data_IF_703559309510
#
_entry.id   IF_703559309510
#
_cell.length_a   1.000
_cell.length_b   1.000
_cell.length_c   1.000
_cell.angle_alpha   90.00
_cell.angle_beta   90.00
_cell.angle_gamma   90.00
#
_symmetry.space_group_name_H-M   'P 1'
#
loop_
_entity.id
_entity.type
_entity.pdbx_description
1 polymer ?
#
# COMPACT_ATOMS: atom_id res chain seq x y z
N UNK A 1 -7.34 -60.39 14.12
CA UNK A 1 -6.49 -60.07 12.88
C UNK A 1 -7.13 -60.06 11.47
N UNK A 2 -8.30 -60.82 11.04
CA UNK A 2 -8.74 -60.75 9.87
C UNK A 2 -10.44 -59.48 9.54
N UNK A 3 -10.59 -59.50 11.33
CA UNK A 3 -11.88 -58.33 11.10
C UNK A 3 -11.22 -56.99 11.34
N UNK A 4 -10.37 -56.62 11.83
CA UNK A 4 -9.75 -55.48 11.87
C UNK A 4 -9.64 -54.66 10.64
N UNK A 5 -8.81 -55.51 9.68
CA UNK A 5 -8.53 -55.52 8.21
C UNK A 5 -9.53 -55.49 8.03
N UNK A 6 -10.83 -55.65 7.28
CA UNK A 6 -12.12 -55.34 7.04
C UNK A 6 -12.83 -53.87 7.31
N UNK A 7 -12.62 -53.52 8.72
CA UNK A 7 -13.19 -52.10 9.51
C UNK A 7 -12.11 -51.55 8.70
N UNK A 8 -11.49 -51.02 8.55
CA UNK A 8 -10.03 -50.39 8.34
C UNK A 8 -10.43 -50.24 6.74
N UNK A 9 -10.87 -51.11 5.88
CA UNK A 9 -11.06 -51.15 4.64
C UNK A 9 -12.27 -50.25 4.16
N UNK A 10 -13.64 -50.08 4.84
CA UNK A 10 -14.75 -49.82 4.82
C UNK A 10 -14.82 -48.83 5.81
N UNK A 11 -13.83 -47.81 6.45
CA UNK A 11 -13.55 -46.51 6.80
C UNK A 11 -13.31 -46.09 5.67
N UNK A 12 -11.72 -46.59 4.86
CA UNK A 12 -11.73 -45.63 3.63
C UNK A 12 -12.49 -45.43 2.27
N UNK A 13 -13.26 -46.75 1.97
CA UNK A 13 -14.33 -46.94 1.29
C UNK A 13 -15.08 -45.57 1.35
N UNK A 14 -15.54 -45.29 2.84
CA UNK A 14 -16.45 -44.35 3.16
C UNK A 14 -16.03 -42.80 3.01
N UNK A 15 -14.62 -42.54 3.31
CA UNK A 15 -13.99 -41.38 3.68
C UNK A 15 -13.67 -41.46 1.53
N UNK A 16 -13.65 -42.34 0.77
CA UNK A 16 -13.37 -41.94 -0.49
C UNK A 16 -14.80 -41.56 -1.51
N UNK A 17 -15.63 -41.82 -0.72
CA UNK A 17 -17.48 -41.89 -1.06
C UNK A 17 -17.45 -40.46 -0.34
N UNK A 18 -16.96 -40.14 0.34
CA UNK A 18 -17.20 -38.60 0.45
C UNK A 18 -16.03 -37.69 -0.29
N UNK A 19 -15.07 -37.68 -0.68
CA UNK A 19 -14.48 -37.21 -1.04
C UNK A 19 -14.53 -37.09 -3.19
N UNK A 20 -15.32 -38.37 -3.48
CA UNK A 20 -15.79 -38.63 -4.48
C UNK A 20 -17.01 -37.32 -4.20
N UNK A 21 -18.00 -37.29 -3.32
CA UNK A 21 -19.54 -36.73 -3.06
C UNK A 21 -19.06 -35.29 -3.11
N UNK A 22 -18.02 -34.87 -2.59
CA UNK A 22 -18.01 -33.40 -2.09
C UNK A 22 -16.88 -33.16 -2.36
N UNK A 23 -15.70 -33.75 -2.67
CA UNK A 23 -14.63 -33.46 -3.49
C UNK A 23 -14.26 -32.86 -4.52
N UNK A 24 -14.36 -33.79 -5.52
CA UNK A 24 -14.58 -33.27 -6.95
C UNK A 24 -15.79 -32.58 -7.52
N UNK A 25 -17.27 -32.19 -6.77
CA UNK A 25 -18.10 -31.16 -7.36
C UNK A 25 -17.31 -29.68 -7.01
N UNK A 26 -16.20 -29.63 -6.33
CA UNK A 26 -15.81 -28.64 -5.82
C UNK A 26 -14.70 -28.67 -6.30
N UNK A 27 -13.59 -29.41 -6.75
CA UNK A 27 -11.98 -29.23 -7.25
C UNK A 27 -12.33 -29.54 -8.95
N UNK A 28 -13.52 -30.23 -9.33
CA UNK A 28 -13.13 -30.22 -10.87
C UNK A 28 -13.56 -28.63 -11.11
N UNK A 29 -14.89 -28.24 -10.98
CA UNK A 29 -15.22 -26.63 -11.64
C UNK A 29 -14.06 -25.94 -10.83
N UNK A 30 -12.98 -25.91 -9.64
CA UNK A 30 -12.45 -24.60 -9.10
C UNK A 30 -11.02 -25.01 -10.13
N UNK A 31 -11.03 -26.68 -10.36
CA UNK A 31 -9.35 -26.64 -11.50
C UNK A 31 -10.17 -25.99 -13.24
N UNK A 32 -10.93 -26.41 -13.51
CA UNK A 32 -11.22 -25.80 -14.68
C UNK A 32 -11.35 -24.42 -15.21
N UNK A 33 -12.25 -23.79 -13.48
CA UNK A 33 -12.34 -22.24 -13.59
C UNK A 33 -10.29 -21.75 -13.57
N UNK A 34 -9.69 -22.45 -12.52
CA UNK A 34 -8.78 -22.09 -12.45
C UNK A 34 -7.67 -22.15 -13.67
N UNK A 35 -7.75 -23.33 -14.61
CA UNK A 35 -7.27 -22.98 -16.01
C UNK A 35 -7.63 -22.21 -16.93
N UNK A 36 -8.40 -22.16 -16.88
CA UNK A 36 -9.56 -21.54 -17.88
C UNK A 36 -9.20 -19.46 -17.34
N UNK A 37 -8.63 -19.16 -16.50
CA UNK A 37 -8.61 -17.92 -15.35
C UNK A 37 -7.00 -17.51 -16.12
N UNK A 38 -6.00 -19.05 -15.99
CA UNK A 38 -4.66 -19.00 -16.46
C UNK A 38 -4.49 -18.96 -18.35
N UNK A 39 -5.43 -19.51 -18.53
CA UNK A 39 -5.52 -19.32 -20.01
C UNK A 39 -5.80 -17.83 -20.99
N UNK A 40 -6.76 -16.96 -20.05
CA UNK A 40 -7.29 -16.00 -20.21
C UNK A 40 -5.95 -14.72 -20.10
N UNK A 41 -5.62 -14.95 -18.89
CA UNK A 41 -4.48 -14.31 -18.25
C UNK A 41 -3.55 -14.22 -19.63
N UNK A 42 -3.05 -15.07 -20.04
CA UNK A 42 -1.76 -15.92 -20.91
C UNK A 42 -2.40 -15.04 -22.22
N UNK A 43 -3.73 -14.96 -22.59
CA UNK A 43 -4.14 -13.85 -23.92
C UNK A 43 -4.11 -12.97 -23.84
N UNK A 44 -4.68 -12.21 -22.43
CA UNK A 44 -4.85 -10.79 -21.99
C UNK A 44 -3.13 -9.76 -22.17
N UNK A 45 -2.05 -10.80 -21.83
CA UNK A 45 -0.81 -10.82 -21.89
C UNK A 45 -0.46 -10.83 -23.22
N UNK A 46 -0.71 -11.29 -23.59
CA UNK A 46 -0.23 -11.08 -25.00
C UNK A 46 -0.18 -9.68 -26.16
N UNK A 47 -2.20 -9.61 -25.37
CA UNK A 47 -2.56 -8.47 -25.96
C UNK A 47 -1.98 -7.24 -25.83
N UNK A 48 -1.17 -7.18 -24.95
CA UNK A 48 -0.52 -6.20 -24.08
C UNK A 48 0.87 -5.56 -24.99
N UNK A 49 1.30 -6.52 -25.83
CA UNK A 49 2.64 -6.82 -26.73
C UNK A 49 2.57 -6.08 -27.82
N UNK A 50 3.64 -4.63 -27.99
CA UNK A 50 3.93 -3.74 -28.41
C UNK A 50 2.47 -2.68 -28.97
N UNK A 51 0.94 -2.76 -28.48
CA UNK A 51 0.12 -2.26 -28.94
C UNK A 51 -0.53 -1.38 -28.09
N UNK A 52 0.21 -1.42 -26.50
CA UNK A 52 -0.27 -1.22 -24.88
C UNK A 52 0.65 0.16 -24.57
N UNK A 53 0.57 1.73 -24.56
CA UNK A 53 1.32 2.82 -24.02
C UNK A 53 0.48 2.98 -22.61
N UNK A 54 2.20 2.75 -21.73
CA UNK A 54 1.91 2.52 -20.54
C UNK A 54 2.34 4.34 -19.63
N UNK A 55 1.41 4.86 -18.86
CA UNK A 55 2.11 5.79 -18.27
C UNK A 55 2.37 5.68 -17.03
N UNK A 56 3.66 5.72 -16.15
CA UNK A 56 3.66 5.46 -14.96
C UNK A 56 4.35 6.84 -14.35
N UNK A 57 3.20 7.45 -13.28
CA UNK A 57 3.88 8.38 -12.44
C UNK A 57 4.78 7.60 -11.04
N UNK A 58 5.79 8.65 -10.74
CA UNK A 58 6.56 8.09 -9.33
C UNK A 58 7.07 6.59 -9.99
N UNK A 59 7.77 6.43 -11.01
CA UNK A 59 8.31 5.89 -11.83
C UNK A 59 10.08 5.44 -11.28
N UNK A 60 10.67 6.80 -10.40
CA UNK A 60 12.16 6.47 -10.29
C UNK A 60 12.12 5.26 -9.40
N UNK A 61 11.23 4.59 -8.36
CA UNK A 61 11.89 4.37 -7.27
C UNK A 61 10.19 2.99 -6.73
N UNK A 62 11.07 2.12 -6.01
CA UNK A 62 10.30 1.91 -5.51
C UNK A 62 9.00 0.76 -6.22
N UNK A 63 7.37 1.10 -5.85
CA UNK A 63 6.57 0.35 -6.87
C UNK A 63 6.27 0.59 -8.00
N UNK A 64 6.98 1.97 -8.52
CA UNK A 64 6.78 2.98 -9.62
C UNK A 64 7.62 1.83 -10.50
N UNK A 65 8.54 1.94 -10.37
CA UNK A 65 9.94 1.01 -10.79
C UNK A 65 9.88 -0.02 -10.98
N UNK A 66 8.86 -0.93 -10.12
CA UNK A 66 8.64 -2.36 -9.98
C UNK A 66 7.46 -2.36 -11.08
N UNK A 67 6.54 -1.67 -11.09
CA UNK A 67 5.52 -1.79 -12.32
C UNK A 67 6.28 -1.69 -13.63
N UNK A 68 7.10 -0.82 -13.63
CA UNK A 68 7.49 -0.37 -14.97
C UNK A 68 8.30 -1.33 -15.53
N UNK A 69 8.97 -1.92 -14.62
CA UNK A 69 9.31 -3.58 -14.95
C UNK A 69 8.37 -4.50 -15.32
N UNK A 70 7.81 -4.82 -14.33
CA UNK A 70 6.23 -5.67 -15.09
C UNK A 70 5.57 -5.77 -16.39
N UNK A 71 5.46 -3.78 -16.36
CA UNK A 71 4.67 -3.57 -17.50
C UNK A 71 5.22 -4.15 -19.06
N UNK A 72 7.11 -3.46 -18.66
CA UNK A 72 8.27 -3.27 -20.10
C UNK A 72 8.08 -5.02 -20.14
N UNK A 73 8.36 -5.82 -19.01
CA UNK A 73 8.45 -7.46 -19.20
C UNK A 73 7.37 -7.98 -20.07
N UNK A 74 6.36 -7.33 -20.54
CA UNK A 74 5.02 -7.60 -21.58
C UNK A 74 5.78 -7.50 -22.97
N UNK A 75 6.27 -6.29 -23.06
CA UNK A 75 6.14 -5.67 -24.06
C UNK A 75 5.62 -4.55 -24.41
N UNK A 76 5.25 -3.71 -23.19
CA UNK A 76 4.67 -2.48 -23.32
C UNK A 76 5.22 -1.29 -23.60
N UNK A 77 4.81 -0.32 -24.04
CA UNK A 77 5.60 0.74 -24.41
C UNK A 77 5.25 1.49 -22.94
N UNK A 78 6.54 2.42 -22.32
CA UNK A 78 6.37 2.67 -21.31
C UNK A 78 6.93 4.20 -21.00
N UNK A 79 5.79 4.60 -20.53
CA UNK A 79 6.37 6.31 -20.11
C UNK A 79 6.60 6.49 -18.46
N UNK A 80 7.88 7.22 -18.46
CA UNK A 80 8.20 6.97 -16.83
C UNK A 80 7.78 8.58 -16.38
N UNK A 81 7.03 8.41 -15.59
CA UNK A 81 7.21 9.70 -15.01
C UNK A 81 7.72 10.28 -13.37
N UNK A 82 8.06 11.12 -13.29
CA UNK A 82 8.89 11.45 -12.22
C UNK A 82 9.33 12.51 -11.85
N UNK A 83 10.04 13.76 -10.93
CA UNK A 83 10.64 14.90 -10.77
C UNK A 83 12.38 14.70 -11.15
N UNK A 84 12.61 13.21 -10.96
CA UNK A 84 14.23 12.72 -11.00
C UNK A 84 14.09 12.46 -12.13
N UNK A 85 15.17 13.44 -12.89
CA UNK A 85 15.31 12.68 -14.39
C UNK A 85 16.59 12.06 -14.62
N UNK A 86 17.49 11.96 -13.36
CA UNK A 86 18.65 11.16 -13.51
C UNK A 86 18.14 9.29 -12.87
N UNK A 87 17.60 9.62 -11.96
CA UNK A 87 16.90 8.21 -11.99
C UNK A 87 15.79 7.84 -12.32
N UNK A 88 15.12 8.51 -13.52
CA UNK A 88 14.26 7.62 -14.65
C UNK A 88 15.38 7.50 -15.78
N UNK A 89 16.72 7.50 -15.60
CA UNK A 89 17.32 7.61 -16.72
C UNK A 89 17.73 6.13 -16.37
N UNK A 90 18.47 6.18 -15.32
CA UNK A 90 18.76 5.05 -14.67
C UNK A 90 17.68 3.69 -14.61
N UNK A 91 16.36 3.75 -14.37
CA UNK A 91 15.12 2.57 -14.44
C UNK A 91 15.19 2.50 -16.03
N UNK A 92 15.08 3.37 -16.78
CA UNK A 92 15.51 3.15 -18.25
C UNK A 92 16.74 2.26 -18.98
N UNK A 93 17.84 2.22 -18.41
CA UNK A 93 18.85 1.78 -18.40
C UNK A 93 18.37 0.45 -18.09
N UNK A 94 18.29 -0.05 -16.83
CA UNK A 94 17.90 -1.08 -16.26
C UNK A 94 16.64 -1.86 -17.18
N UNK A 95 15.64 -1.03 -17.14
CA UNK A 95 14.66 -1.63 -18.00
C UNK A 95 15.32 -2.30 -19.46
N UNK A 96 15.90 -1.77 -20.52
CA UNK A 96 16.59 -2.06 -21.49
C UNK A 96 17.55 -3.16 -21.40
N UNK A 97 18.25 -3.10 -19.96
CA UNK A 97 19.20 -4.41 -19.81
C UNK A 97 18.94 -5.33 -19.58
N UNK A 98 17.33 -5.48 -18.09
CA UNK A 98 17.45 -6.52 -17.79
C UNK A 98 16.47 -7.16 -19.26
N UNK A 99 15.81 -6.66 -19.68
CA UNK A 99 15.01 -7.22 -20.94
C UNK A 99 14.99 -6.93 -22.54
N UNK A 100 16.07 -7.10 -22.84
CA UNK A 100 16.94 -7.16 -24.30
C UNK A 100 16.25 -7.94 -24.70
N UNK A 101 15.41 -8.91 -24.74
CA UNK A 101 14.74 -9.61 -25.67
C UNK A 101 13.35 -9.35 -25.98
N UNK A 102 12.78 -8.57 -25.22
CA UNK A 102 11.27 -8.31 -25.32
C UNK A 102 11.26 -7.30 -26.33
N UNK A 103 10.41 -7.36 -27.71
CA UNK A 103 10.36 -6.83 -28.53
C UNK A 103 9.79 -5.55 -28.17
N UNK A 104 9.75 -4.34 -27.71
CA UNK A 104 9.20 -3.21 -27.37
C UNK A 104 10.03 -1.72 -27.78
N UNK A 105 9.60 -0.77 -27.94
CA UNK A 105 10.39 0.75 -27.89
C UNK A 105 11.25 0.41 -26.48
N UNK A 106 12.14 1.88 -26.46
CA UNK A 106 13.20 2.27 -25.52
C UNK A 106 12.00 3.04 -24.79
N UNK A 107 11.55 3.25 -23.02
CA UNK A 107 11.04 3.56 -22.35
C UNK A 107 11.28 5.44 -22.48
N UNK A 108 10.11 5.98 -22.45
CA UNK A 108 10.23 7.59 -22.34
C UNK A 108 10.26 7.51 -21.37
N UNK A 109 11.26 8.79 -20.87
CA UNK A 109 11.68 9.43 -19.58
C UNK A 109 11.07 10.56 -20.07
N UNK A 110 10.28 11.05 -18.91
CA UNK A 110 9.16 12.14 -18.74
C UNK A 110 10.09 12.80 -17.12
N UNK A 111 10.23 13.97 -17.26
CA UNK A 111 10.91 14.66 -16.04
C UNK A 111 9.65 15.64 -16.04
N UNK A 112 8.96 15.83 -14.82
CA UNK A 112 8.02 16.45 -14.50
C UNK A 112 7.30 16.54 -12.80
N UNK A 113 7.25 17.60 -12.37
CA UNK A 113 6.62 17.97 -10.97
C UNK A 113 5.02 18.22 -10.91
N UNK A 114 4.48 17.24 -10.68
CA UNK A 114 2.98 16.95 -10.80
C UNK A 114 2.29 18.06 -10.20
N UNK A 115 2.74 18.47 -9.26
CA UNK A 115 2.67 19.01 -7.89
C UNK A 115 2.30 20.54 -8.93
N UNK A 116 2.89 20.93 -9.83
CA UNK A 116 2.59 21.94 -11.20
C UNK A 116 1.68 22.31 -11.97
N UNK A 117 0.47 21.96 -11.44
CA UNK A 117 -0.55 21.89 -11.87
C UNK A 117 -0.75 22.50 -13.39
N UNK A 118 -0.38 24.15 -12.92
CA UNK A 118 -0.51 24.99 -14.45
C UNK A 118 0.09 24.86 -15.46
N UNK A 119 1.59 23.93 -15.28
CA UNK A 119 2.53 23.34 -16.81
C UNK A 119 1.91 22.03 -16.95
N UNK A 120 1.52 21.71 -16.23
CA UNK A 120 1.41 19.85 -16.31
C UNK A 120 0.27 19.95 -17.80
N UNK A 121 -0.57 20.63 -17.97
CA UNK A 121 -1.61 20.83 -19.31
C UNK A 121 -0.60 20.99 -20.52
N UNK A 122 0.05 21.70 -20.54
CA UNK A 122 1.00 21.81 -21.83
C UNK A 122 2.24 20.98 -22.25
N UNK A 123 2.99 20.45 -21.01
CA UNK A 123 3.77 19.27 -21.25
C UNK A 123 3.17 17.89 -21.38
N UNK A 124 2.29 17.56 -20.89
CA UNK A 124 1.36 16.41 -21.18
C UNK A 124 0.73 16.46 -22.44
N UNK A 125 0.21 17.42 -22.69
CA UNK A 125 -0.75 17.26 -24.41
C UNK A 125 0.24 17.10 -24.95
N UNK A 126 1.84 17.80 -24.99
CA UNK A 126 2.59 17.30 -26.15
C UNK A 126 3.64 16.37 -26.42
N UNK A 127 3.11 15.78 -25.17
CA UNK A 127 4.03 14.34 -25.12
C UNK A 127 2.42 13.37 -25.94
N UNK A 128 1.61 12.99 -25.30
CA UNK A 128 0.31 12.76 -26.33
C UNK A 128 0.30 12.67 -27.81
N UNK A 129 1.04 14.18 -28.10
CA UNK A 129 0.48 14.11 -29.09
C UNK A 129 1.81 13.67 -30.35
N UNK A 130 2.85 13.52 -29.76
CA UNK A 130 4.18 12.65 -29.88
C UNK A 130 3.81 11.23 -30.10
N UNK A 131 3.38 10.82 -29.01
CA UNK A 131 2.99 9.29 -28.82
C UNK A 131 1.39 8.88 -29.51
N UNK A 132 0.90 9.17 -30.01
CA UNK A 132 -0.81 9.15 -30.34
C UNK A 132 -1.58 8.70 -29.19
N UNK A 133 -1.30 8.04 -28.28
CA UNK A 133 -2.07 7.19 -27.44
C UNK A 133 -1.52 7.11 -26.07
N UNK A 134 -2.39 6.95 -25.06
CA UNK A 134 -1.83 6.44 -23.73
C UNK A 134 -3.36 5.30 -23.78
N UNK A 135 -2.92 4.34 -23.62
CA UNK A 135 -3.87 2.95 -23.13
C UNK A 135 -4.24 2.84 -21.96
N UNK A 136 -3.20 3.04 -20.76
CA UNK A 136 -2.70 2.71 -19.26
C UNK A 136 -2.54 4.14 -18.66
N UNK A 137 -3.20 4.52 -17.88
CA UNK A 137 -2.47 5.63 -16.47
C UNK A 137 -2.51 5.06 -15.71
N UNK A 138 -1.31 4.59 -14.54
CA UNK A 138 -1.12 4.75 -13.44
C UNK A 138 -0.77 5.83 -12.81
N UNK A 139 -1.78 6.19 -11.47
CA UNK A 139 -1.36 6.77 -10.58
C UNK A 139 -0.63 6.66 -9.47
N UNK A 140 0.57 6.39 -9.31
CA UNK A 140 1.50 6.10 -8.42
C UNK A 140 2.23 7.26 -7.27
N UNK A 141 2.63 8.43 -8.04
CA UNK A 141 3.28 9.08 -7.37
C UNK A 141 2.70 9.66 -5.90
N UNK A 142 3.12 9.91 -4.74
CA UNK A 142 2.72 10.20 -4.09
C UNK A 142 3.36 10.35 -2.63
N UNK A 143 3.47 11.32 -1.55
CA UNK A 143 3.89 11.66 -0.39
C UNK A 143 3.43 10.78 0.89
N UNK A 144 4.45 10.51 1.37
CA UNK A 144 3.64 9.70 3.17
C UNK A 144 3.89 10.75 4.23
N UNK A 145 2.79 10.58 5.11
CA UNK A 145 3.18 11.80 6.27
C UNK A 145 3.36 11.35 8.12
N UNK A 146 3.88 12.33 8.93
CA UNK A 146 4.21 11.17 9.87
C UNK A 146 4.13 12.85 10.85
N UNK A 147 3.03 12.68 11.86
CA UNK A 147 2.62 13.70 13.16
C UNK A 147 1.50 13.91 13.35
N UNK A 148 1.28 14.50 14.59
CA UNK A 148 0.18 14.23 15.00
C UNK A 148 -0.60 15.46 14.61
N UNK A 149 -2.45 14.96 14.31
CA UNK A 149 -3.13 16.10 14.40
C UNK A 149 -2.77 17.68 14.82
N UNK A 150 -2.67 17.74 16.40
CA UNK A 150 -2.54 18.46 16.78
C UNK A 150 -1.39 19.66 16.60
N UNK A 151 -0.43 18.70 16.04
CA UNK A 151 0.99 19.67 15.93
C UNK A 151 0.90 19.98 14.33
N UNK A 152 0.28 18.86 13.44
CA UNK A 152 0.39 19.46 11.86
C UNK A 152 -0.03 20.79 11.40
N UNK A 153 1.23 21.12 10.89
CA UNK A 153 1.22 22.65 9.78
C UNK A 153 -0.22 22.18 8.77
N UNK A 154 -0.99 22.97 8.78
CA UNK A 154 -1.78 23.00 7.46
C UNK A 154 -1.06 22.87 6.31
N UNK A 155 0.00 23.64 5.97
CA UNK A 155 0.16 23.88 4.68
C UNK A 155 0.78 21.90 4.45
N UNK A 156 1.79 21.14 5.22
CA UNK A 156 2.12 20.15 5.14
C UNK A 156 0.38 19.17 4.88
N UNK A 157 -0.38 19.48 5.10
CA UNK A 157 -1.74 18.56 5.31
C UNK A 157 -2.44 18.95 3.44
N UNK A 158 -2.06 19.99 2.85
CA UNK A 158 -2.36 20.87 2.06
C UNK A 158 -1.05 20.15 0.93
N UNK A 159 0.07 20.14 1.08
CA UNK A 159 0.88 19.67 0.43
C UNK A 159 0.79 18.11 -0.02
N UNK A 160 0.14 17.34 1.11
CA UNK A 160 0.21 15.81 1.06
C UNK A 160 -0.92 15.84 0.52
N UNK A 161 -2.01 16.72 -0.03
CA UNK A 161 -3.36 16.45 -1.01
C UNK A 161 -2.96 17.12 -2.13
N UNK A 162 -2.28 17.71 -2.32
CA UNK A 162 -1.98 18.38 -3.51
C UNK A 162 -1.12 17.27 -4.01
N UNK A 163 0.01 16.43 -3.94
CA UNK A 163 0.47 15.74 -4.12
C UNK A 163 -0.21 14.24 -4.31
N UNK A 164 -1.14 13.71 -3.85
CA UNK A 164 -1.62 12.56 -3.58
C UNK A 164 -3.09 12.43 -4.21
N UNK A 165 -3.50 13.70 -4.28
CA UNK A 165 -5.35 13.79 -5.13
C UNK A 165 -4.88 14.78 -5.73
N UNK A 166 -4.75 16.07 -5.74
CA UNK A 166 -4.82 17.18 -7.17
C UNK A 166 -4.25 16.89 -8.10
N UNK A 167 -2.96 16.02 -7.81
CA UNK A 167 -2.08 15.81 -8.88
C UNK A 167 -2.25 14.60 -9.67
N UNK A 168 -2.93 13.93 -9.23
CA UNK A 168 -3.28 12.65 -9.83
C UNK A 168 -4.57 12.52 -10.69
N UNK A 169 -5.51 13.86 -9.64
CA UNK A 169 -6.70 14.16 -10.74
C UNK A 169 -6.66 15.01 -11.87
N UNK A 170 -5.76 15.99 -11.59
CA UNK A 170 -5.33 16.76 -12.44
C UNK A 170 -4.81 16.15 -13.96
N UNK A 171 -4.03 15.24 -14.09
CA UNK A 171 -3.28 14.25 -14.63
C UNK A 171 -4.12 13.47 -15.31
N UNK A 172 -4.92 12.85 -14.40
CA UNK A 172 -6.27 12.43 -15.01
C UNK A 172 -7.27 12.42 -15.73
N UNK A 173 -7.76 14.31 -15.54
CA UNK A 173 -8.04 14.84 -16.50
C UNK A 173 -7.66 15.53 -17.53
N UNK A 174 -6.10 15.49 -17.75
CA UNK A 174 -5.80 15.93 -19.08
C UNK A 174 -5.60 14.53 -20.05
N UNK A 175 -5.36 13.39 -19.33
CA UNK A 175 -5.56 12.31 -20.68
C UNK A 175 -6.85 11.67 -20.74
N UNK A 176 -7.95 12.10 -19.88
CA UNK A 176 -9.27 11.80 -20.30
C UNK A 176 -9.50 11.54 -21.50
N UNK A 177 -10.02 13.44 -22.53
CA UNK A 177 -10.32 13.45 -23.38
C UNK A 177 -9.71 12.56 -24.62
N UNK A 178 -8.03 11.89 -24.61
CA UNK A 178 -7.59 11.23 -25.53
C UNK A 178 -7.91 9.82 -25.58
N UNK A 179 -8.40 9.73 -24.09
CA UNK A 179 -9.20 7.83 -23.82
C UNK A 179 -10.40 7.96 -24.31
N UNK A 180 -11.51 9.64 -24.75
CA UNK A 180 -12.26 9.02 -24.96
C UNK A 180 -12.62 8.88 -26.31
N UNK A 181 -11.99 9.69 -26.80
CA UNK A 181 -11.38 10.33 -28.26
C UNK A 181 -11.24 8.25 -28.97
N UNK A 182 -9.85 7.59 -28.40
CA UNK A 182 -9.49 6.43 -28.74
C UNK A 182 -10.69 5.39 -28.51
N UNK A 183 -12.07 5.66 -27.44
CA UNK A 183 -12.53 4.76 -26.95
C UNK A 183 -12.27 3.61 -26.24
N UNK A 184 -11.60 3.66 -25.63
CA UNK A 184 -10.53 2.74 -24.90
C UNK A 184 -9.56 3.45 -23.83
N UNK A 185 -9.60 2.94 -22.43
CA UNK A 185 -8.68 3.17 -21.72
C UNK A 185 -8.62 2.65 -20.11
N UNK A 186 -7.39 2.72 -19.62
CA UNK A 186 -7.85 2.37 -18.20
C UNK A 186 -6.71 3.16 -17.20
N UNK A 187 -7.61 3.68 -16.58
CA UNK A 187 -7.10 4.53 -15.46
C UNK A 187 -7.16 3.90 -13.98
N UNK A 188 -5.57 3.68 -13.71
CA UNK A 188 -5.60 3.21 -12.27
C UNK A 188 -4.86 4.31 -11.16
N UNK A 189 -5.69 4.20 -10.01
CA UNK A 189 -5.01 5.17 -8.73
C UNK A 189 -4.34 3.89 -7.58
N UNK A 190 -3.61 4.11 -7.39
CA UNK A 190 -2.43 3.92 -6.39
C UNK A 190 -3.00 4.66 -5.09
N UNK A 191 -4.10 3.85 -4.47
CA UNK A 191 -4.21 4.38 -3.24
C UNK A 191 -3.53 4.07 -1.77
N UNK A 192 -4.22 3.09 -0.78
CA UNK A 192 -3.76 2.44 0.20
C UNK A 192 -4.76 1.75 1.22
N UNK A 193 -4.51 0.74 1.86
CA UNK A 193 -5.48 0.32 2.90
C UNK A 193 -6.24 1.75 3.48
N UNK A 194 -5.21 2.37 4.13
CA UNK A 194 -5.47 3.58 4.57
C UNK A 194 -6.74 4.66 3.97
N UNK A 195 -6.76 4.36 2.11
CA UNK A 195 -8.04 5.12 1.63
C UNK A 195 -9.17 4.91 2.36
N UNK A 196 -9.36 4.01 3.10
CA UNK A 196 -10.56 2.76 3.54
C UNK A 196 -10.92 2.78 4.73
N UNK A 197 -9.68 2.72 5.17
CA UNK A 197 -9.33 2.79 7.11
C UNK A 197 -8.90 3.89 7.84
N UNK A 198 -9.18 4.49 8.27
CA UNK A 198 -8.04 5.89 8.82
C UNK A 198 -8.19 4.86 9.99
N UNK A 199 -6.46 4.85 10.27
CA UNK A 199 -5.70 3.89 11.00
C UNK A 199 -5.00 5.26 12.13
N UNK A 200 -5.40 5.62 13.37
CA UNK A 200 -4.74 6.73 13.40
C UNK A 200 -3.43 6.57 14.09
N UNK A 201 -3.42 5.20 14.68
CA UNK A 201 -2.13 4.96 15.27
C UNK A 201 -1.62 4.14 15.30
N UNK A 202 0.04 3.67 15.16
CA UNK A 202 0.57 2.31 14.88
C UNK A 202 1.92 2.71 15.40
N UNK A 203 2.96 4.05 15.51
CA UNK A 203 3.88 3.92 16.73
C UNK A 203 3.20 5.24 17.40
N UNK A 204 4.26 5.26 18.29
CA UNK A 204 3.67 6.28 19.67
C UNK A 204 4.00 8.11 19.16
N UNK A 205 4.38 8.15 18.16
CA UNK A 205 4.54 9.44 16.76
C UNK A 205 4.42 9.82 15.73
N UNK A 206 3.16 8.65 15.32
CA UNK A 206 3.10 8.26 13.83
C UNK A 206 1.55 8.51 13.39
N UNK A 207 1.68 9.84 13.16
CA UNK A 207 -0.33 9.59 12.85
C UNK A 207 0.32 10.37 11.13
N UNK A 208 -0.98 9.60 10.58
CA UNK A 208 -1.33 9.76 8.98
C UNK A 208 -2.57 10.73 8.19
N UNK A 209 -2.83 11.33 8.95
CA UNK A 209 -4.22 12.29 9.07
C UNK A 209 -4.22 12.65 7.38
N UNK A 210 -3.15 13.19 7.05
CA UNK A 210 -3.07 14.30 6.00
C UNK A 210 -3.32 13.10 4.83
N UNK A 211 -2.24 11.53 5.03
CA UNK A 211 -1.98 11.13 3.96
C UNK A 211 -3.28 9.74 4.01
N UNK A 212 -3.81 9.62 4.85
CA UNK A 212 -5.78 9.01 5.13
C UNK A 212 -6.44 9.43 4.61
N UNK A 213 -6.82 11.05 5.19
CA UNK A 213 -7.76 12.01 4.12
C UNK A 213 -7.07 11.69 2.41
N UNK A 214 -6.17 12.14 2.17
CA UNK A 214 -5.95 11.99 0.24
C UNK A 214 -6.13 10.52 -0.27
N UNK A 215 -6.03 9.84 0.50
CA UNK A 215 -6.41 8.35 -0.13
C UNK A 215 -7.68 7.87 0.12
N UNK A 216 -8.29 8.76 0.79
CA UNK A 216 -9.70 8.48 1.03
C UNK A 216 -10.67 9.01 -0.09
N UNK A 217 -10.37 10.75 -0.32
CA UNK A 217 -10.16 11.53 -1.75
C UNK A 217 -9.98 10.92 -2.91
N UNK A 218 -8.95 10.30 -3.07
CA UNK A 218 -9.07 9.47 -4.31
C UNK A 218 -9.92 8.60 -4.78
N UNK A 219 -10.29 7.88 -3.66
CA UNK A 219 -11.36 6.18 -3.80
C UNK A 219 -12.51 7.14 -4.27
N UNK A 220 -13.34 8.30 -3.82
CA UNK A 220 -14.47 9.02 -3.76
C UNK A 220 -14.13 9.37 -5.31
N UNK A 221 -13.15 10.22 -5.80
CA UNK A 221 -13.17 10.54 -7.23
C UNK A 221 -13.20 9.04 -8.39
N UNK A 222 -12.30 8.54 -8.46
CA UNK A 222 -12.78 7.07 -9.19
C UNK A 222 -13.86 6.11 -8.86
N UNK A 223 -14.67 6.38 -8.04
CA UNK A 223 -15.80 6.17 -7.58
C UNK A 223 -16.80 6.82 -8.43
N UNK A 224 -16.89 7.81 -8.38
CA UNK A 224 -17.43 9.21 -9.21
C UNK A 224 -17.34 8.74 -10.86
N UNK A 225 -15.84 8.91 -11.08
CA UNK A 225 -15.48 8.98 -12.35
C UNK A 225 -15.79 7.55 -13.29
N UNK A 226 -16.21 6.54 -12.35
CA UNK A 226 -16.49 5.56 -12.90
C UNK A 226 -17.91 5.25 -13.20
N UNK A 227 -19.04 5.81 -12.94
CA UNK A 227 -20.02 6.24 -12.99
C UNK A 227 -20.29 6.76 -14.09
N UNK A 228 -20.05 7.85 -13.93
CA UNK A 228 -19.89 9.54 -14.96
C UNK A 228 -19.37 9.08 -16.21
N UNK A 229 -18.46 8.07 -16.41
CA UNK A 229 -17.72 7.89 -17.49
C UNK A 229 -17.78 6.39 -18.14
N UNK A 230 -19.17 5.63 -17.56
CA UNK A 230 -20.12 4.31 -17.94
C UNK A 230 -20.02 4.00 -19.64
N UNK A 231 -20.24 5.07 -19.88
CA UNK A 231 -20.85 5.25 -21.53
C UNK A 231 -19.67 5.18 -22.30
N UNK A 232 -18.42 5.71 -22.04
CA UNK A 232 -17.24 6.29 -22.29
C UNK A 232 -16.31 5.41 -22.73
N UNK A 233 -16.47 4.02 -22.58
CA UNK A 233 -15.76 2.75 -22.35
C UNK A 233 -14.38 2.89 -21.75
N UNK A 234 -14.28 3.66 -20.60
CA UNK A 234 -12.97 3.98 -19.54
C UNK A 234 -13.22 3.05 -18.49
N UNK A 235 -12.08 2.42 -18.02
CA UNK A 235 -11.70 1.95 -16.78
C UNK A 235 -11.53 2.20 -16.28
N UNK A 236 -11.75 2.19 -14.64
CA UNK A 236 -11.28 2.78 -13.43
C UNK A 236 -10.79 1.96 -12.40
N UNK A 237 -9.62 1.74 -11.52
CA UNK A 237 -8.95 0.30 -11.25
C UNK A 237 -8.55 1.50 -9.76
N UNK A 238 -9.00 0.99 -8.87
CA UNK A 238 -8.66 1.55 -7.28
C UNK A 238 -7.78 0.94 -6.54
N UNK A 239 -6.33 0.42 -6.50
CA UNK A 239 -5.54 -0.18 -5.76
C UNK A 239 -5.37 0.26 -4.39
N UNK A 240 -5.70 -1.03 -3.23
CA UNK A 240 -5.26 -0.86 -2.08
C UNK A 240 -4.14 -1.51 -1.62
N UNK A 241 -2.89 -1.00 -1.45
CA UNK A 241 -1.80 -1.86 -1.00
C UNK A 241 -1.77 -1.61 0.26
N UNK A 242 -1.43 -2.23 1.41
CA UNK A 242 -0.71 -2.48 2.59
C UNK A 242 0.99 -1.84 2.49
N UNK A 243 1.76 -2.47 3.77
CA UNK A 243 3.03 -2.20 3.27
C UNK A 243 3.73 -2.74 2.24
N UNK A 244 4.67 -1.96 1.62
CA UNK A 244 5.27 -1.96 0.60
C UNK A 244 6.68 -2.42 0.87
N UNK A 245 7.26 -2.45 0.93
CA UNK A 245 9.44 -2.19 1.51
C UNK A 245 9.62 -1.34 0.35
N UNK A 246 9.45 -0.17 0.32
CA UNK A 246 10.18 0.82 -0.72
C UNK A 246 10.60 1.95 0.64
N UNK A 247 11.34 3.07 0.08
CA UNK A 247 11.60 4.27 0.59
C UNK A 247 10.67 5.51 1.24
N UNK A 248 9.15 4.54 0.74
CA UNK A 248 8.11 5.91 1.15
C UNK A 248 8.54 6.09 2.64
N UNK A 249 8.78 5.51 3.84
CA UNK A 249 8.97 6.09 4.95
C UNK A 249 9.92 6.93 5.23
N UNK A 250 11.30 6.38 4.33
CA UNK A 250 12.33 7.66 4.24
C UNK A 250 12.29 9.08 4.07
N UNK A 251 11.05 9.10 3.13
CA UNK A 251 10.69 10.32 1.99
C UNK A 251 9.42 11.08 2.71
N UNK A 252 8.96 10.57 3.52
CA UNK A 252 7.38 10.87 4.68
C UNK A 252 7.42 12.37 5.22
N UNK A 253 7.19 13.22 4.88
CA UNK A 253 7.10 14.60 5.33
C UNK A 253 6.57 14.27 7.47
N UNK A 254 7.40 15.02 8.02
CA UNK A 254 6.82 15.36 9.44
C UNK A 254 6.24 16.18 9.24
N UNK A 255 5.48 16.81 10.91
CA UNK A 255 4.67 17.86 10.98
C UNK A 255 4.72 19.19 10.58
N UNK A 256 6.20 19.41 10.85
CA UNK A 256 7.15 20.83 10.16
C UNK A 256 7.51 20.57 9.05
N UNK A 257 6.78 19.74 8.43
CA UNK A 257 7.38 20.08 6.66
C UNK A 257 8.79 18.92 6.28
N UNK A 258 9.43 19.06 7.19
CA UNK A 258 10.70 18.32 6.95
C UNK A 258 10.54 15.95 6.39
N UNK A 259 11.57 16.30 5.84
CA UNK A 259 11.80 14.82 5.44
C UNK A 259 12.00 13.85 6.95
N UNK A 260 11.07 12.97 7.11
CA UNK A 260 11.19 11.89 8.11
C UNK A 260 12.42 11.10 8.16
N UNK A 261 13.01 10.56 7.27
CA UNK A 261 14.33 10.01 6.80
C UNK A 261 14.48 8.54 7.54
N UNK A 262 13.48 8.32 8.30
CA UNK A 262 13.46 6.89 9.60
C UNK A 262 12.64 6.03 8.47
N UNK A 263 13.20 4.69 8.20
CA UNK A 263 12.89 3.58 7.41
C UNK A 263 11.70 2.90 8.78
N UNK A 264 10.56 2.97 8.65
CA UNK A 264 9.79 2.23 9.21
C UNK A 264 9.58 1.18 9.55
N UNK A 265 9.91 -0.04 11.25
CA UNK A 265 9.68 -1.30 11.00
C UNK A 265 9.14 -2.18 10.05
N UNK A 266 7.65 -1.71 9.85
CA UNK A 266 6.56 -1.85 9.33
C UNK A 266 6.48 -1.86 7.76
N UNK A 267 7.18 -0.78 6.90
CA UNK A 267 7.19 -0.71 5.73
C UNK A 267 8.73 -1.69 5.73
N UNK A 268 9.32 -2.13 6.06
CA UNK A 268 10.84 -2.60 5.93
C UNK A 268 10.25 -4.26 5.85
N UNK A 269 8.73 -4.44 6.81
CA UNK A 269 8.28 -6.05 6.49
C UNK A 269 7.01 -5.67 5.72
N UNK A 270 7.14 -4.91 4.95
CA UNK A 270 6.05 -5.11 3.76
C UNK A 270 6.53 -5.83 2.32
N UNK A 271 4.86 -6.41 2.10
CA UNK A 271 5.61 -7.27 0.09
C UNK A 271 6.02 -6.65 -0.50
N UNK A 272 6.98 -6.97 -1.02
CA UNK A 272 7.87 -6.93 -2.12
C UNK A 272 7.70 -5.64 -3.23
N UNK A 273 8.14 -4.73 -3.65
CA UNK A 273 7.07 -4.69 -4.73
C UNK A 273 7.10 -4.95 -5.84
N UNK A 274 7.81 -5.67 -6.49
CA UNK A 274 7.45 -6.59 -7.49
C UNK A 274 6.33 -7.16 -7.53
N UNK A 275 5.99 -8.28 -6.26
CA UNK A 275 4.63 -9.06 -5.94
C UNK A 275 3.73 -8.11 -6.01
N UNK A 276 3.84 -6.86 -5.94
CA UNK A 276 2.34 -6.28 -5.58
C UNK A 276 2.05 -5.42 -7.13
N UNK A 277 3.20 -5.27 -8.14
CA UNK A 277 3.20 -4.95 -9.30
C UNK A 277 2.50 -6.16 -9.80
N UNK A 278 3.20 -7.35 -9.96
CA UNK A 278 2.21 -8.60 -11.08
C UNK A 278 0.75 -8.49 -10.08
N UNK A 279 0.66 -8.39 -8.53
CA UNK A 279 -1.20 -8.24 -8.50
C UNK A 279 -1.66 -7.36 -9.30
N UNK A 280 -0.86 -5.87 -9.11
CA UNK A 280 -1.86 -4.79 -10.15
C UNK A 280 -2.24 -5.20 -11.25
N UNK A 281 -1.03 -5.67 -12.10
CA UNK A 281 -1.10 -6.11 -13.58
C UNK A 281 -2.37 -7.02 -13.68
N UNK A 282 -2.04 -8.18 -12.38
CA UNK A 282 -3.40 -9.14 -12.50
C UNK A 282 -4.75 -8.46 -12.37
N UNK A 283 -4.71 -7.42 -11.80
CA UNK A 283 -6.42 -6.45 -11.47
C UNK A 283 -6.54 -5.81 -12.70
N UNK A 284 -5.61 -5.09 -13.12
CA UNK A 284 -5.64 -4.72 -14.85
C UNK A 284 -6.23 -5.36 -15.57
N UNK A 285 -5.54 -6.83 -16.22
CA UNK A 285 -6.02 -7.46 -16.97
C UNK A 285 -7.38 -8.15 -16.72
N UNK A 286 -7.66 -8.21 -15.37
CA UNK A 286 -9.09 -8.33 -15.20
C UNK A 286 -10.20 -7.64 -15.07
N UNK A 287 -9.65 -6.07 -15.14
CA UNK A 287 -10.24 -5.19 -14.87
C UNK A 287 -11.18 -4.61 -13.96
N UNK A 288 -10.43 -4.69 -12.17
CA UNK A 288 -11.10 -4.63 -11.42
C UNK A 288 -11.12 -3.65 -10.79
N UNK A 289 -12.29 -3.49 -10.35
CA UNK A 289 -13.44 -1.60 -10.04
C UNK A 289 -12.18 -1.58 -8.87
N UNK A 290 -12.14 -2.62 -8.10
CA UNK A 290 -11.20 -2.59 -6.52
C UNK A 290 -10.38 -3.26 -6.27
N UNK A 291 -9.24 -3.06 -5.72
CA UNK A 291 -8.07 -4.56 -5.19
C UNK A 291 -7.77 -3.94 -4.05
N UNK A 292 -7.80 -4.71 -2.90
CA UNK A 292 -6.89 -4.72 -1.52
C UNK A 292 -5.89 -5.78 -1.62
N UNK A 293 -4.38 -5.23 -1.70
CA UNK A 293 -3.09 -6.03 -1.67
C UNK A 293 -2.73 -5.89 -0.39
N UNK A 294 -3.39 -6.36 0.62
CA UNK A 294 -3.24 -6.66 2.15
C UNK A 294 -2.87 -7.99 2.24
N UNK A 295 -2.16 -7.69 4.00
CA UNK A 295 -2.36 -8.92 4.70
C UNK A 295 -3.65 -9.20 5.47
N UNK A 296 -4.08 -9.78 6.14
CA UNK A 296 -5.46 -10.94 6.22
C UNK A 296 -6.12 -9.56 7.45
N UNK A 297 -5.49 -9.00 8.42
CA UNK A 297 -5.89 -7.98 9.44
C UNK A 297 -6.45 -7.28 8.94
N UNK A 298 -5.71 -5.91 7.86
CA UNK A 298 -6.13 -4.79 7.48
C UNK A 298 -7.16 -5.09 6.53
N UNK A 299 -7.47 -6.46 5.76
CA UNK A 299 -8.80 -6.67 5.04
C UNK A 299 -9.99 -6.89 5.89
N UNK A 300 -9.68 -7.34 7.24
CA UNK A 300 -10.80 -7.60 8.41
C UNK A 300 -11.13 -6.20 8.86
N UNK A 301 -10.15 -5.61 9.28
CA UNK A 301 -10.15 -4.28 9.38
C UNK A 301 -11.18 -3.29 8.85
N UNK A 302 -11.17 -3.15 7.49
CA UNK A 302 -11.96 -2.82 6.46
C UNK A 302 -13.38 -3.18 6.48
N UNK A 303 -13.76 -4.56 6.65
CA UNK A 303 -15.16 -5.24 7.03
C UNK A 303 -15.70 -5.06 8.28
N UNK A 304 -14.81 -4.99 9.12
CA UNK A 304 -14.77 -4.36 10.38
C UNK A 304 -15.69 -2.90 10.47
N UNK A 305 -15.34 -2.15 10.12
CA UNK A 305 -15.14 -0.81 9.90
C UNK A 305 -16.32 -0.53 9.06
N UNK A 306 -16.88 -1.38 8.02
CA UNK A 306 -17.78 -1.36 7.16
C UNK A 306 -19.50 -2.19 7.74
N UNK A 307 -18.88 -3.14 8.42
CA UNK A 307 -20.32 -3.70 9.10
C UNK A 307 -20.14 -3.41 10.27
N UNK A 308 -19.54 -3.04 11.03
CA UNK A 308 -19.65 -2.65 12.54
C UNK A 308 -18.69 -0.97 13.15
N UNK A 309 -19.44 -0.11 12.45
CA UNK A 309 -18.36 0.87 13.00
C UNK A 309 -17.98 1.39 14.40
N UNK A 310 -19.22 1.05 14.87
CA UNK A 310 -19.20 1.43 16.70
C UNK A 310 -18.18 0.32 17.49
N UNK A 311 -18.42 -0.78 16.68
CA UNK A 311 -17.07 -1.60 17.24
C UNK A 311 -16.04 -1.52 17.20
N UNK A 312 -15.81 -1.16 15.67
CA UNK A 312 -14.15 -0.61 15.31
C UNK A 312 -13.58 0.71 16.05
N UNK A 313 -14.44 1.41 15.96
CA UNK A 313 -13.78 2.75 16.77
C UNK A 313 -13.99 2.78 18.25
N UNK A 314 -14.76 1.52 18.44
CA UNK A 314 -14.43 1.22 20.55
C UNK A 314 -13.14 0.62 20.12
N UNK A 315 -12.85 -0.36 19.41
CA UNK A 315 -11.62 -1.35 19.19
C UNK A 315 -10.18 -0.46 19.15
N UNK A 316 -10.50 0.51 18.36
CA UNK A 316 -9.48 1.79 17.90
C UNK A 316 -9.41 2.42 19.43
N UNK A 317 -10.68 3.26 20.22
CA UNK A 317 -10.37 3.75 21.21
C UNK A 317 -9.33 3.30 22.34
N UNK A 318 -9.59 1.84 22.63
CA UNK A 318 -9.16 0.76 23.49
C UNK A 318 -7.70 0.87 23.47
N UNK A 319 -7.21 0.43 21.78
CA UNK A 319 -5.86 0.23 21.12
C UNK A 319 -5.26 1.45 22.20
N UNK A 320 -5.44 2.81 21.98
CA UNK A 320 -4.76 4.07 22.33
C UNK A 320 -4.93 4.13 24.02
N UNK A 321 -5.90 3.91 24.39
CA UNK A 321 -5.49 3.73 25.69
C UNK A 321 -4.37 2.93 26.45
N UNK A 322 -4.56 1.68 25.96
CA UNK A 322 -3.84 0.75 26.36
C UNK A 322 -2.18 1.37 26.14
N UNK A 323 -1.93 1.69 24.57
CA UNK A 323 -0.49 2.65 24.41
C UNK A 323 -0.62 3.59 25.04
N UNK A 324 -1.12 4.36 25.59
CA UNK A 324 -1.39 5.84 26.66
C UNK A 324 -0.56 5.23 28.13
N UNK A 325 -0.76 4.43 28.04
CA UNK A 325 -0.94 3.58 29.81
C UNK A 325 0.82 2.58 29.24
N UNK A 326 0.98 2.16 28.64
CA UNK A 326 2.06 1.21 28.35
C UNK A 326 3.48 2.75 28.72
N UNK A 327 3.03 3.65 27.56
CA UNK A 327 4.00 4.90 27.47
C UNK A 327 4.13 5.46 28.61
N UNK A 328 3.00 5.99 29.84
CA UNK A 328 2.97 6.24 31.11
C UNK A 328 3.85 5.63 32.31
N UNK A 329 3.15 4.33 32.23
CA UNK A 329 4.20 3.33 32.97
C UNK A 329 5.54 3.30 32.68
N UNK A 330 5.89 3.46 31.11
CA UNK A 330 7.55 3.39 31.18
C UNK A 330 8.30 4.69 31.22
N UNK A 331 7.74 5.89 31.12
CA UNK A 331 7.98 7.50 31.92
C UNK A 331 7.95 7.36 33.35
N UNK A 332 6.96 6.81 33.69
CA UNK A 332 7.03 6.59 35.04
C UNK A 332 8.26 5.80 35.98
N UNK A 333 8.32 4.86 35.05
CA UNK A 333 9.60 4.22 35.66
C UNK A 333 11.01 5.09 35.42
N UNK A 334 10.92 5.40 34.55
CA UNK A 334 12.47 6.31 34.26
C UNK A 334 12.73 7.82 34.77
N UNK A 335 11.71 7.93 35.10
CA UNK A 335 11.29 9.42 36.30
C UNK A 335 11.89 8.40 37.56
N UNK A 336 11.24 7.66 37.99
CA UNK A 336 11.93 6.32 39.33
C UNK A 336 13.15 6.39 39.41
N UNK A 337 13.51 5.66 38.22
CA UNK A 337 15.28 5.27 37.71
C UNK A 337 16.08 6.83 38.16
N UNK A 338 15.29 7.54 37.69
CA UNK A 338 16.24 9.09 37.84
C UNK A 338 16.04 9.52 39.01
N UNK A 339 15.02 9.59 39.82
CA UNK A 339 14.85 9.73 40.86
C UNK A 339 15.88 9.01 42.25
N UNK A 340 15.70 7.92 41.80
CA UNK A 340 16.40 6.41 43.00
C UNK A 340 17.96 6.72 42.37
N UNK A 341 18.51 6.91 41.18
CA UNK A 341 19.85 7.40 40.89
C UNK A 341 20.17 8.65 41.92
N UNK A 342 19.42 9.50 41.62
CA UNK A 342 19.95 11.01 42.21
C UNK A 342 20.01 11.11 43.85
N UNK A 343 19.13 9.72 44.51
CA UNK A 343 18.78 9.79 45.95
C UNK A 343 20.16 9.15 46.30
N UNK A 344 20.41 7.92 45.69
CA UNK A 344 21.68 6.77 45.86
C UNK A 344 22.78 8.10 45.47
N UNK A 345 23.12 8.77 44.73
CA UNK A 345 24.44 8.84 44.52
C UNK A 345 24.90 9.87 45.84
N UNK A 346 23.74 10.70 46.28
CA UNK A 346 23.61 11.15 47.54
C UNK A 346 24.15 10.18 49.37
N UNK A 347 23.90 8.82 49.03
CA UNK A 347 23.82 8.72 50.28
C UNK A 347 25.35 7.20 50.09
N UNK A 348 25.90 7.22 49.26
CA UNK A 348 26.98 6.31 48.99
C UNK A 348 26.32 4.68 49.21
N UNK A 349 25.17 4.16 48.88
CA UNK A 349 24.48 2.68 48.98
C UNK A 349 24.71 1.88 48.01
N UNK A 350 25.77 1.57 47.40
CA UNK A 350 25.64 1.22 46.18
C UNK A 350 24.54 -0.66 46.06
N UNK A 351 24.26 -0.95 47.12
CA UNK A 351 24.09 -2.32 47.84
C UNK A 351 21.94 -2.02 47.34
N UNK A 352 21.54 -1.05 47.73
CA UNK A 352 20.19 -1.01 47.67
C UNK A 352 20.18 -0.52 45.92
N UNK A 353 20.95 0.31 46.04
CA UNK A 353 20.56 0.71 44.04
C UNK A 353 20.73 -0.55 43.04
N UNK A 354 21.44 -1.81 43.28
CA UNK A 354 21.48 -2.88 42.76
C UNK A 354 20.13 -3.64 42.85
N UNK A 355 19.82 -3.66 44.12
CA UNK A 355 18.41 -4.30 44.51
C UNK A 355 17.45 -3.83 43.55
N UNK A 356 17.49 -2.34 43.80
CA UNK A 356 16.22 -1.60 43.26
C UNK A 356 16.27 -1.75 41.37
N UNK A 357 17.53 -1.98 41.22
CA UNK A 357 17.60 -1.92 39.54
C UNK A 357 17.35 -3.48 39.07
N UNK A 358 17.81 -4.41 40.43
CA UNK A 358 17.30 -6.00 39.89
C UNK A 358 15.48 -5.71 39.49
N UNK A 359 14.75 -5.06 41.01
CA UNK A 359 13.42 -5.27 40.85
C UNK A 359 12.84 -4.18 39.54
N UNK A 360 13.52 -3.34 38.89
CA UNK A 360 13.00 -2.63 37.73
C UNK A 360 13.23 -3.87 36.51
N UNK A 361 14.35 -4.40 36.76
CA UNK A 361 14.51 -5.21 35.75
C UNK A 361 13.91 -6.49 35.63
N UNK A 362 12.98 -7.50 36.51
CA UNK A 362 12.03 -8.01 36.68
C UNK A 362 10.91 -8.08 36.21
N UNK A 363 10.54 -6.23 36.05
CA UNK A 363 8.89 -5.99 35.42
C UNK A 363 8.11 -6.06 36.42
N UNK A 364 8.52 -6.35 37.91
CA UNK A 364 7.43 -6.30 39.18
C UNK A 364 7.03 -4.66 39.01
N UNK A 365 8.03 -3.70 38.75
CA UNK A 365 7.44 -2.25 39.09
C UNK A 365 6.36 -2.43 37.90
N UNK A 366 6.99 -2.50 36.44
CA UNK A 366 5.79 -2.12 36.04
C UNK A 366 4.03 -2.82 36.19
N UNK A 367 4.55 -3.86 36.24
CA UNK A 367 3.06 -4.69 36.89
C UNK A 367 2.19 -3.91 37.81
N UNK A 368 3.03 -3.41 39.40
CA UNK A 368 2.61 -3.19 40.26
C UNK A 368 1.52 -1.43 39.39
N UNK A 369 2.59 -0.47 38.41
CA UNK A 369 2.50 0.63 37.87
C UNK A 369 1.47 0.38 37.21
N UNK A 370 1.12 -0.62 36.54
CA UNK A 370 -0.19 -1.07 35.98
C UNK A 370 -1.30 -0.91 36.56
N UNK A 371 -1.52 -2.16 37.30
CA UNK A 371 -2.06 -2.14 38.60
C UNK A 371 -2.75 -0.83 39.57
N UNK A 372 -1.73 -0.14 39.63
CA UNK A 372 -2.43 1.30 40.19
C UNK A 372 -2.88 2.14 39.40
N UNK A 373 -3.02 1.92 38.11
CA UNK A 373 -3.67 2.40 36.94
C UNK A 373 -4.81 2.22 36.41
N UNK A 374 -4.85 0.72 36.57
CA UNK A 374 -6.36 0.03 36.37
C UNK A 374 -7.24 0.43 37.32
N UNK A 375 -7.04 0.55 38.86
CA UNK A 375 -7.62 0.72 39.62
C UNK A 375 -8.60 2.11 39.70
#
# INVERSE_FOLDING_TARGET
MKNEKEETLAGWKIIWWLFKLFGLPITIPWLVYHFYDIMLQKRKKIALNNKVVVMITGASSGLGEALAHTFYSLGCRIILVSRRKEELERVKNDLMNTHQTVPTYPPIVLSLDLTDINNLKNKVSKIIMVHGRIDILINNAGISYRGEIIDTNVDVDIKVMLSNYFSQVALSKIVLPYMIEQKSGHIIGISSVQGRIAIPFRQVSSYKSAYAASKHALQAWYDTARAELCDKNIKFTVVNPGYIKTSLSLNALTGNGQVYGIMDKTTESGFQPKYVAECILKSVLKQEKEVTIASFSPKCAIILRTLFPSLYFWIMQKHILKKLLHGLSSFAIVIFENFVKMKITKNNDLKLYANIKAWIKSGSLYLYLCGLIIT
#
